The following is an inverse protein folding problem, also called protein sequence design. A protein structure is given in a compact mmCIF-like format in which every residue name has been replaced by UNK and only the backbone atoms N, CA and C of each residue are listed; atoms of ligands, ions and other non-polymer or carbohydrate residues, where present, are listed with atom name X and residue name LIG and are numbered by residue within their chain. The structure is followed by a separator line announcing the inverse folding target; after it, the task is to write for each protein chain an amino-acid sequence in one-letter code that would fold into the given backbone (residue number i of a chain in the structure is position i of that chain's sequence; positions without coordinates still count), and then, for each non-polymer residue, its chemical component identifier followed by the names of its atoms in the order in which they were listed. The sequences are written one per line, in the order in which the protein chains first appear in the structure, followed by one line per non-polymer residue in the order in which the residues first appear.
data_IF_369482936531
#
_entry.id   IF_369482936531
#
_cell.length_a   1.000
_cell.length_b   1.000
_cell.length_c   1.000
_cell.angle_alpha   90.00
_cell.angle_beta   90.00
_cell.angle_gamma   90.00
#
_symmetry.space_group_name_H-M   'P 1'
#
loop_
_entity.id
_entity.type
_entity.pdbx_description
1 polymer ?
#
# COMPACT_ATOMS: atom_id res chain seq x y z
N UNK A 1 -18.42 8.02 14.34
CA UNK A 1 -19.04 9.24 13.05
C UNK A 1 -18.28 10.39 13.24
N UNK A 2 -18.32 11.12 14.46
CA UNK A 2 -17.33 12.37 14.60
C UNK A 2 -16.00 11.97 14.56
N UNK A 3 -14.79 11.04 13.91
CA UNK A 3 -13.75 11.62 13.60
C UNK A 3 -13.84 11.76 11.87
N UNK A 4 -14.78 11.43 11.39
CA UNK A 4 -15.05 11.79 10.14
C UNK A 4 -15.18 13.04 9.51
N UNK A 5 -16.33 13.52 11.04
CA UNK A 5 -16.72 15.12 10.67
C UNK A 5 -15.83 16.09 10.50
N UNK A 6 -14.82 15.48 11.62
CA UNK A 6 -13.81 16.28 11.94
C UNK A 6 -12.84 16.19 10.88
N UNK A 7 -11.93 15.09 10.53
CA UNK A 7 -11.54 14.91 9.12
C UNK A 7 -12.15 15.72 7.58
N UNK A 8 -13.15 15.55 7.45
CA UNK A 8 -13.47 16.39 6.33
C UNK A 8 -13.38 17.97 6.85
N UNK A 9 -13.74 18.46 7.84
CA UNK A 9 -13.70 19.64 8.30
C UNK A 9 -12.52 20.39 8.07
N UNK A 10 -11.42 19.73 8.30
CA UNK A 10 -10.22 19.35 8.61
C UNK A 10 -9.51 20.09 7.19
N UNK A 11 -10.10 19.06 6.28
CA UNK A 11 -9.63 18.39 4.53
C UNK A 11 -10.14 20.48 3.88
N UNK A 12 -11.66 20.81 4.27
CA UNK A 12 -12.00 21.87 3.78
C UNK A 12 -10.88 22.74 4.35
N UNK A 13 -10.54 23.23 5.15
CA UNK A 13 -9.87 24.61 5.51
C UNK A 13 -8.17 24.31 5.26
N UNK A 14 -7.90 23.57 4.35
CA UNK A 14 -6.45 23.03 4.07
C UNK A 14 -6.68 23.66 2.51
N UNK A 15 -5.64 24.54 2.06
CA UNK A 15 -5.90 25.29 1.09
C UNK A 15 -4.65 24.66 -0.07
N UNK A 16 -3.28 24.63 0.87
CA UNK A 16 -2.55 23.44 -0.23
C UNK A 16 -2.36 21.77 0.62
N UNK A 17 -3.25 20.80 -0.10
CA UNK A 17 -2.82 19.79 0.19
C UNK A 17 -1.81 18.99 -0.16
N UNK A 18 -0.74 19.32 -0.90
CA UNK A 18 -0.02 18.54 -1.11
C UNK A 18 1.08 19.53 -0.19
N UNK A 19 1.64 20.58 0.54
CA UNK A 19 1.91 20.53 1.52
C UNK A 19 2.02 20.31 2.86
N UNK A 20 0.40 20.01 2.79
CA UNK A 20 0.05 19.46 4.46
C UNK A 20 0.92 17.94 4.70
N UNK A 21 0.84 17.08 3.14
CA UNK A 21 1.43 15.80 3.37
C UNK A 21 3.31 15.81 2.80
N UNK A 22 3.35 17.16 2.76
CA UNK A 22 5.17 16.64 2.34
C UNK A 22 5.76 16.52 3.15
N UNK A 23 6.01 16.71 4.37
CA UNK A 23 6.82 16.28 5.68
C UNK A 23 6.61 14.55 5.68
N UNK A 24 5.26 14.36 5.32
CA UNK A 24 5.65 12.35 5.69
C UNK A 24 6.06 12.20 4.44
N UNK A 25 5.50 12.57 2.99
CA UNK A 25 6.59 12.00 2.22
C UNK A 25 7.56 12.17 1.70
N UNK A 26 8.51 13.52 2.35
CA UNK A 26 9.83 13.09 2.62
C UNK A 26 10.74 12.18 3.08
N UNK A 27 9.95 12.00 4.69
CA UNK A 27 10.42 11.41 5.58
C UNK A 27 10.22 9.88 5.10
N UNK A 28 8.72 9.34 4.37
CA UNK A 28 8.44 7.97 3.27
C UNK A 28 9.63 7.58 2.79
N UNK A 29 10.13 8.60 2.24
CA UNK A 29 11.46 8.47 0.80
C UNK A 29 12.98 8.29 1.66
N UNK A 30 13.24 9.33 2.85
CA UNK A 30 14.37 9.14 3.45
C UNK A 30 14.16 7.92 4.31
N UNK A 31 13.47 7.54 4.45
CA UNK A 31 13.52 5.66 5.32
C UNK A 31 14.28 4.71 4.21
N UNK A 32 14.27 5.44 2.94
CA UNK A 32 15.09 4.44 2.16
C UNK A 32 16.44 4.48 1.96
N UNK A 33 17.02 5.85 1.85
CA UNK A 33 18.10 6.28 2.42
C UNK A 33 18.65 5.77 3.38
N UNK A 34 17.99 5.84 4.49
CA UNK A 34 18.90 5.25 6.20
C UNK A 34 18.74 3.71 6.06
N UNK A 35 17.70 2.82 4.90
CA UNK A 35 17.60 1.59 5.40
C UNK A 35 18.93 1.22 4.02
N UNK A 36 19.67 2.05 3.34
CA UNK A 36 20.88 1.38 2.55
C UNK A 36 22.33 1.77 2.78
N UNK A 37 21.88 2.73 3.99
CA UNK A 37 23.56 3.41 4.05
C UNK A 37 22.58 4.14 6.06
N UNK A 38 22.59 2.93 6.95
CA UNK A 38 22.69 3.39 8.04
C UNK A 38 23.59 4.22 8.72
N UNK A 39 24.67 3.96 8.34
CA UNK A 39 25.87 4.17 8.62
C UNK A 39 26.47 6.05 8.04
N UNK A 40 25.77 6.27 6.99
CA UNK A 40 26.19 7.30 5.96
C UNK A 40 27.11 7.24 5.50
N UNK A 41 27.95 6.53 5.53
CA UNK A 41 29.31 5.72 4.40
C UNK A 41 29.37 6.25 3.37
N UNK A 42 28.04 5.72 2.37
CA UNK A 42 28.46 5.91 1.01
C UNK A 42 28.66 7.12 0.44
N UNK A 43 29.06 7.70 -0.65
CA UNK A 43 28.78 8.44 -1.84
C UNK A 43 27.44 9.32 -1.97
N UNK A 44 27.04 9.83 -1.61
CA UNK A 44 25.41 10.73 -1.54
C UNK A 44 24.99 10.34 -3.09
N UNK A 45 25.20 10.18 -4.57
CA UNK A 45 25.28 9.85 -5.69
C UNK A 45 24.94 8.30 -5.61
N UNK A 46 26.08 7.31 -4.98
CA UNK A 46 25.31 6.07 -4.63
C UNK A 46 24.22 5.81 -3.44
N UNK A 47 24.41 6.71 -2.59
CA UNK A 47 23.26 6.20 -1.29
C UNK A 47 21.81 6.39 -2.47
N UNK A 48 21.54 7.46 -3.26
CA UNK A 48 20.81 7.84 -4.30
C UNK A 48 20.26 6.96 -5.10
N UNK A 49 21.33 5.91 -5.57
CA UNK A 49 20.96 4.93 -6.61
C UNK A 49 20.45 4.01 -5.96
N UNK A 50 20.57 4.00 -4.69
CA UNK A 50 20.51 2.40 -3.79
C UNK A 50 19.01 2.60 -3.32
N UNK A 51 19.20 3.99 -2.48
CA UNK A 51 17.55 3.94 -2.30
C UNK A 51 16.60 3.77 -3.13
N UNK A 52 16.73 4.52 -4.65
CA UNK A 52 15.48 4.09 -5.57
C UNK A 52 15.38 2.76 -6.17
N UNK A 53 16.58 2.35 -5.79
CA UNK A 53 16.43 0.71 -6.04
C UNK A 53 15.31 -0.17 -5.25
N UNK A 54 16.00 0.22 -3.30
CA UNK A 54 15.35 -0.62 -2.42
C UNK A 54 13.52 0.26 -2.52
N UNK A 55 13.30 1.31 -3.29
CA UNK A 55 11.74 1.93 -3.40
C UNK A 55 11.03 1.23 -4.53
N UNK A 56 11.70 0.73 -5.40
CA UNK A 56 10.89 -0.16 -6.67
C UNK A 56 11.04 -1.32 -5.86
N UNK A 57 11.84 -2.02 -5.11
CA UNK A 57 11.82 -3.49 -4.79
C UNK A 57 10.69 -3.17 -3.43
N UNK A 58 10.47 -2.33 -2.72
CA UNK A 58 9.46 -2.30 -1.77
C UNK A 58 7.93 -2.36 -2.63
N UNK A 59 7.78 -1.29 -3.52
CA UNK A 59 6.63 -1.80 -4.22
C UNK A 59 6.37 -2.82 -4.90
N UNK A 60 7.48 -3.15 -5.40
CA UNK A 60 7.01 -4.55 -6.14
C UNK A 60 6.92 -5.60 -5.45
N UNK A 61 7.30 -5.75 -4.57
CA UNK A 61 7.04 -6.80 -3.58
C UNK A 61 5.35 -6.20 -2.98
N UNK A 62 5.05 -5.33 -2.35
CA UNK A 62 3.75 -4.99 -1.85
C UNK A 62 2.82 -5.20 -3.04
N UNK A 63 3.11 -5.13 -4.39
CA UNK A 63 1.92 -5.05 -5.58
C UNK A 63 1.65 -6.80 -5.93
N UNK A 64 3.00 -7.42 -5.29
CA UNK A 64 3.07 -8.93 -5.75
C UNK A 64 2.01 -9.48 -4.42
N UNK A 65 1.87 -8.89 -3.58
CA UNK A 65 1.22 -9.46 -2.43
C UNK A 65 -0.06 -8.84 -2.59
N UNK A 66 -0.44 -8.07 -3.21
CA UNK A 66 -1.64 -7.69 -3.12
C UNK A 66 -2.14 -8.41 -4.41
N UNK A 67 -1.79 -8.94 -5.49
CA UNK A 67 -2.09 -9.52 -6.34
C UNK A 67 -2.61 -11.23 -6.17
N UNK A 68 -1.07 -11.86 -5.55
CA UNK A 68 -1.99 -13.03 -4.44
C UNK A 68 -2.95 -13.16 -4.01
N UNK A 69 -2.99 -11.95 -2.86
CA UNK A 69 -4.37 -11.75 -2.08
C UNK A 69 -5.78 -11.46 -3.10
N UNK A 70 -5.80 -10.94 -4.08
CA UNK A 70 -6.97 -11.23 -5.19
C UNK A 70 -7.13 -12.15 -5.70
N UNK A 71 -6.04 -13.07 -6.05
CA UNK A 71 -5.92 -14.38 -6.70
C UNK A 71 -6.73 -15.02 -5.76
N UNK A 72 -6.50 -14.89 -4.23
CA UNK A 72 -7.01 -16.29 -3.46
C UNK A 72 -8.87 -15.66 -3.18
N UNK A 73 -8.77 -14.14 -3.38
CA UNK A 73 -10.21 -13.56 -2.80
C UNK A 73 -10.89 -14.00 -4.15
N UNK A 74 -10.40 -14.03 -5.35
CA UNK A 74 -11.22 -14.89 -6.65
C UNK A 74 -11.78 -16.46 -6.27
N UNK A 75 -10.28 -16.90 -6.14
CA UNK A 75 -11.01 -18.58 -6.08
C UNK A 75 -11.60 -18.62 -4.84
N UNK A 76 -11.47 -18.00 -3.68
CA UNK A 76 -12.98 -18.35 -2.27
C UNK A 76 -14.24 -18.13 -3.15
N UNK A 77 -14.03 -16.44 -4.09
CA UNK A 77 -15.88 -16.22 -4.42
C UNK A 77 -16.21 -16.73 -5.28
N UNK A 78 -15.34 -17.86 -6.71
CA UNK A 78 -15.64 -18.65 -7.60
C UNK A 78 -16.26 -20.18 -6.42
N UNK A 79 -15.24 -20.58 -5.74
CA UNK A 79 -15.65 -21.70 -4.86
C UNK A 79 -17.29 -21.40 -4.01
N UNK A 80 -17.58 -20.27 -3.82
CA UNK A 80 -18.79 -20.22 -2.71
C UNK A 80 -19.89 -19.79 -3.81
N UNK A 81 -19.33 -19.47 -5.51
CA UNK A 81 -20.79 -19.30 -6.32
C UNK A 81 -21.00 -20.77 -6.56
N UNK A 82 -19.68 -21.54 -6.79
CA UNK A 82 -19.92 -23.07 -7.22
C UNK A 82 -20.71 -23.97 -6.22
N UNK A 83 -20.62 -23.78 -5.27
CA UNK A 83 -21.10 -24.42 -3.89
C UNK A 83 -22.41 -24.30 -3.52
N UNK A 84 -22.98 -22.94 -3.93
CA UNK A 84 -24.16 -22.51 -3.44
C UNK A 84 -25.16 -23.41 -4.61
N UNK A 85 -24.73 -23.89 -5.93
CA UNK A 85 -25.54 -24.47 -6.83
C UNK A 85 -25.97 -26.07 -6.59
N UNK A 86 -25.55 -26.77 -5.82
CA UNK A 86 -25.62 -28.46 -5.69
C UNK A 86 -26.63 -28.69 -4.46
N UNK A 87 -27.10 -27.80 -3.42
CA UNK A 87 -28.08 -28.02 -2.65
C UNK A 87 -29.36 -27.27 -3.50
N UNK A 88 -30.28 -28.51 -3.92
CA UNK A 88 -31.81 -28.11 -4.73
C UNK A 88 -32.29 -29.20 -5.32
N UNK A 89 -31.96 -30.62 -5.58
CA UNK A 89 -32.77 -31.42 -6.10
C UNK A 89 -32.05 -32.70 -6.01
N UNK A 90 -32.57 -33.51 -5.19
CA UNK A 90 -33.10 -35.10 -5.22
C UNK A 90 -33.75 -35.17 -3.91
N UNK A 91 -35.09 -34.78 -3.93
CA UNK A 91 -35.77 -35.46 -3.20
C UNK A 91 -37.61 -35.57 -4.06
N UNK A 92 -37.81 -36.71 -4.92
CA UNK A 92 -38.72 -37.07 -4.81
C UNK A 92 -38.63 -38.68 -5.35
#
# INVERSE_FOLDING_TARGET
MRAQIAAHDSWAKTVDRSARTANARKAALDRFEQQVDPDGILDPAERAKRAEHARKAYFARLALKSAQARRIRKANSDTRRNGGLQTGGDAA
#
